data_IF_280328349943
#
_entry.id   IF_280328349943
#
_cell.length_a   1.000
_cell.length_b   1.000
_cell.length_c   1.000
_cell.angle_alpha   90.00
_cell.angle_beta   90.00
_cell.angle_gamma   90.00
#
_symmetry.space_group_name_H-M   'P 1'
#
loop_
_entity.id
_entity.type
_entity.pdbx_description
1 polymer ?
#
# COMPACT_ATOMS: atom_id res chain seq x y z
N UNK A 1 17.28 -4.70 24.29
CA UNK A 1 17.79 -5.54 22.95
C UNK A 1 16.37 -5.17 22.14
N UNK A 2 16.22 -4.02 21.28
CA UNK A 2 14.59 -4.30 20.80
C UNK A 2 14.90 -4.43 18.93
N UNK A 3 14.14 -4.85 18.64
CA UNK A 3 14.64 -5.89 17.52
C UNK A 3 14.23 -4.26 15.98
N UNK A 4 14.96 -4.52 15.13
CA UNK A 4 14.85 -3.30 13.45
C UNK A 4 13.44 -3.32 13.34
N UNK A 5 12.90 -2.19 13.43
CA UNK A 5 11.32 -1.58 13.41
C UNK A 5 11.49 -0.95 11.84
N UNK A 6 12.69 -0.28 11.69
CA UNK A 6 13.41 0.41 10.71
C UNK A 6 12.87 0.44 9.19
N UNK A 7 12.99 -1.18 8.77
CA UNK A 7 12.31 -1.27 7.52
C UNK A 7 11.25 -1.44 7.28
N UNK A 8 10.30 -1.78 7.91
CA UNK A 8 9.06 -1.79 8.28
C UNK A 8 8.06 -0.79 7.72
N UNK A 9 8.96 0.41 8.65
CA UNK A 9 8.24 1.60 8.75
C UNK A 9 8.93 2.88 7.20
N UNK A 10 9.99 2.19 6.58
CA UNK A 10 10.32 2.71 5.32
C UNK A 10 9.31 2.32 4.23
N UNK A 11 9.37 1.23 4.65
CA UNK A 11 8.19 0.22 3.32
C UNK A 11 6.60 0.98 3.27
N UNK A 12 5.99 1.27 4.49
CA UNK A 12 4.84 1.96 4.62
C UNK A 12 4.55 3.31 4.06
N UNK A 13 6.05 4.09 4.89
CA UNK A 13 5.90 5.98 4.00
C UNK A 13 6.21 5.55 2.75
N UNK A 14 7.37 4.76 1.90
CA UNK A 14 7.35 5.05 0.42
C UNK A 14 5.84 4.57 -0.06
N UNK A 15 4.93 3.20 0.47
CA UNK A 15 4.00 2.86 -0.65
C UNK A 15 2.55 4.80 -0.42
N UNK A 16 2.61 4.94 0.76
CA UNK A 16 1.91 6.30 1.09
C UNK A 16 2.51 7.56 0.02
N UNK A 17 3.93 7.64 -0.03
CA UNK A 17 4.54 8.67 -0.92
C UNK A 17 4.20 8.30 -2.71
N UNK A 18 4.42 7.03 -2.91
CA UNK A 18 4.41 6.77 -4.12
C UNK A 18 3.40 7.31 -5.37
N UNK A 19 2.13 7.14 -4.53
CA UNK A 19 1.42 7.74 -5.77
C UNK A 19 1.50 9.60 -5.95
N UNK A 20 1.86 10.02 -5.16
CA UNK A 20 1.99 11.57 -5.37
C UNK A 20 3.66 11.81 -6.07
N UNK A 21 4.01 10.69 -5.94
CA UNK A 21 5.52 11.15 -6.63
C UNK A 21 5.24 10.35 -8.18
N UNK A 22 4.50 9.44 -8.54
CA UNK A 22 4.01 8.67 -9.83
C UNK A 22 3.53 9.90 -10.57
N UNK A 23 2.30 10.63 -9.14
CA UNK A 23 1.54 11.92 -10.20
C UNK A 23 2.53 12.92 -11.06
N UNK A 24 3.69 13.35 -10.03
CA UNK A 24 4.29 14.16 -10.07
C UNK A 24 5.38 13.85 -11.46
N UNK A 25 5.97 12.69 -11.33
CA UNK A 25 6.61 12.29 -12.47
C UNK A 25 6.05 12.28 -13.87
N UNK A 26 4.73 12.05 -13.92
CA UNK A 26 3.70 12.41 -14.61
C UNK A 26 3.34 13.06 -15.69
N UNK A 27 2.97 14.47 -14.61
CA UNK A 27 2.88 15.88 -14.78
C UNK A 27 4.29 16.18 -15.36
N UNK A 28 5.23 15.84 -14.70
CA UNK A 28 6.87 16.83 -15.74
C UNK A 28 7.20 15.99 -16.94
N UNK A 29 6.73 14.55 -17.24
CA UNK A 29 6.55 14.09 -18.60
C UNK A 29 5.98 14.38 -19.59
N UNK A 30 4.36 15.09 -18.90
CA UNK A 30 3.33 15.93 -19.73
C UNK A 30 3.80 17.00 -20.79
N UNK A 31 4.54 17.63 -19.61
CA UNK A 31 5.03 19.20 -19.91
C UNK A 31 6.06 19.03 -21.21
N UNK A 32 6.79 17.34 -21.26
CA UNK A 32 7.89 17.56 -22.53
C UNK A 32 9.00 17.21 -21.22
N UNK A 33 9.19 17.32 -20.29
CA UNK A 33 10.60 17.09 -19.51
C UNK A 33 11.25 15.58 -19.65
N UNK A 34 12.14 15.77 -20.24
CA UNK A 34 12.91 14.34 -19.84
C UNK A 34 12.83 13.79 -19.16
N UNK A 35 12.44 12.22 -19.01
CA UNK A 35 12.05 11.13 -17.43
C UNK A 35 13.92 11.54 -16.78
N UNK A 36 14.72 11.57 -17.16
CA UNK A 36 15.83 11.69 -16.68
C UNK A 36 16.06 13.58 -15.28
N UNK A 37 15.46 14.15 -16.20
CA UNK A 37 15.22 15.79 -15.26
C UNK A 37 14.22 15.51 -14.42
N UNK A 38 13.16 15.14 -14.89
CA UNK A 38 11.57 15.10 -13.87
C UNK A 38 12.32 14.05 -12.99
N UNK A 39 13.16 12.78 -13.02
CA UNK A 39 13.29 12.27 -11.56
C UNK A 39 14.10 12.81 -10.56
N UNK A 40 14.54 13.83 -11.33
CA UNK A 40 15.88 14.57 -10.35
C UNK A 40 15.12 16.12 -9.76
N UNK A 41 14.01 16.40 -10.65
CA UNK A 41 13.08 17.62 -9.91
C UNK A 41 12.15 16.59 -8.61
N UNK A 42 11.41 15.58 -9.11
CA UNK A 42 10.38 14.87 -8.10
C UNK A 42 11.14 14.31 -6.81
N UNK A 43 12.72 13.77 -7.11
CA UNK A 43 13.61 13.77 -5.99
C UNK A 43 13.45 14.47 -4.84
N UNK A 44 13.65 15.49 -5.45
CA UNK A 44 14.47 17.04 -4.79
C UNK A 44 12.87 17.98 -3.42
N UNK A 45 11.46 17.58 -4.63
CA UNK A 45 10.66 17.91 -3.43
C UNK A 45 9.92 16.21 -3.13
N UNK A 46 10.58 15.63 -2.83
CA UNK A 46 9.72 14.15 -2.24
C UNK A 46 10.11 14.03 -1.22
N UNK A 47 9.27 13.41 -0.15
CA UNK A 47 9.72 13.11 1.14
C UNK A 47 10.47 11.91 1.29
N UNK A 48 11.23 12.43 2.21
CA UNK A 48 12.83 11.26 2.73
C UNK A 48 12.86 9.80 2.03
N UNK A 49 11.58 8.97 1.81
CA UNK A 49 11.86 7.45 1.85
C UNK A 49 11.15 7.42 0.29
N UNK A 50 10.62 8.61 -0.26
CA UNK A 50 10.86 8.21 -1.77
C UNK A 50 11.74 9.31 -2.48
N UNK A 51 12.12 9.76 -1.63
CA UNK A 51 13.67 11.31 -2.29
C UNK A 51 14.83 10.14 -2.43
N UNK A 52 15.21 9.17 -1.40
CA UNK A 52 15.93 8.72 -1.48
C UNK A 52 16.83 7.37 -2.81
N UNK A 53 15.05 7.11 -3.00
CA UNK A 53 14.88 6.40 -3.83
C UNK A 53 15.42 7.01 -5.73
N UNK A 54 14.46 8.12 -5.73
CA UNK A 54 14.38 8.86 -6.98
C UNK A 54 16.09 9.37 -6.99
N UNK A 55 16.52 9.65 -5.96
CA UNK A 55 17.84 10.61 -6.28
C UNK A 55 18.93 9.69 -6.18
N UNK A 56 18.93 8.26 -6.43
CA UNK A 56 19.59 6.84 -6.35
C UNK A 56 19.49 6.64 -8.21
N UNK A 57 18.51 6.84 -8.84
CA UNK A 57 17.80 6.71 -10.02
C UNK A 57 18.46 7.89 -10.69
N UNK A 58 18.26 9.25 -10.34
CA UNK A 58 19.27 10.49 -10.79
C UNK A 58 20.37 10.57 -10.82
N UNK A 59 21.40 9.70 -9.95
CA UNK A 59 22.80 9.88 -9.40
C UNK A 59 23.26 8.67 -10.67
N UNK A 60 22.58 7.43 -10.87
CA UNK A 60 22.88 6.86 -11.88
C UNK A 60 22.81 7.20 -13.27
N UNK A 61 21.69 7.91 -13.50
CA UNK A 61 21.66 8.47 -14.69
C UNK A 61 22.25 9.75 -14.74
N UNK A 62 22.69 10.36 -14.05
CA UNK A 62 24.42 11.29 -13.94
C UNK A 62 25.44 11.28 -14.44
N UNK A 63 25.41 9.57 -13.76
CA UNK A 63 26.76 8.83 -13.91
C UNK A 63 26.80 8.39 -15.17
N UNK A 64 26.52 8.79 -16.60
CA UNK A 64 25.94 8.36 -17.85
C UNK A 64 25.74 7.25 -18.38
N UNK A 65 24.80 6.35 -17.33
CA UNK A 65 24.02 4.99 -17.97
C UNK A 65 23.15 5.66 -18.14
N UNK A 66 22.38 4.92 -18.99
CA UNK A 66 21.01 4.62 -19.64
C UNK A 66 19.88 5.04 -18.65
N UNK A 67 18.96 5.77 -18.73
CA UNK A 67 18.16 6.20 -17.86
C UNK A 67 16.91 4.39 -17.71
N UNK A 68 17.17 3.83 -19.11
CA UNK A 68 16.60 2.99 -18.75
C UNK A 68 17.04 1.67 -17.60
N UNK A 69 18.38 1.67 -18.07
CA UNK A 69 19.38 0.68 -17.17
C UNK A 69 18.97 1.07 -15.32
N UNK A 70 19.16 2.45 -15.36
CA UNK A 70 18.79 3.09 -13.77
C UNK A 70 17.44 2.61 -13.40
N UNK A 71 16.40 2.57 -14.08
CA UNK A 71 14.82 1.82 -13.97
C UNK A 71 15.07 0.56 -13.89
N UNK A 72 15.30 0.20 -14.84
CA UNK A 72 15.62 -2.12 -14.60
C UNK A 72 16.41 -2.17 -13.66
N UNK A 73 17.29 -1.49 -13.08
CA UNK A 73 17.84 -1.91 -11.65
C UNK A 73 16.88 -1.93 -10.31
N UNK A 74 15.91 -1.03 -10.45
CA UNK A 74 14.56 -0.55 -9.40
C UNK A 74 13.53 -2.22 -9.93
N UNK A 75 13.75 -2.59 -10.94
CA UNK A 75 12.72 -3.87 -11.04
C UNK A 75 12.46 -4.72 -9.66
N UNK A 76 13.23 -5.20 -8.77
CA UNK A 76 13.16 -6.28 -7.94
C UNK A 76 13.29 -4.63 -6.65
N UNK A 77 12.21 -3.82 -6.63
CA UNK A 77 12.31 -2.42 -5.49
C UNK A 77 10.82 -3.38 -4.87
N UNK A 78 10.50 -3.34 -3.57
CA UNK A 78 9.41 -4.19 -3.27
C UNK A 78 8.20 -3.17 -3.47
N UNK A 79 8.64 -1.46 -3.37
CA UNK A 79 7.35 -0.93 -3.90
C UNK A 79 7.18 0.01 -5.17
N UNK A 80 8.77 0.14 -5.53
CA UNK A 80 8.32 0.87 -7.35
C UNK A 80 8.86 -0.26 -8.19
N UNK A 81 8.49 -1.62 -7.94
CA UNK A 81 9.60 -2.19 -9.10
C UNK A 81 8.87 -2.23 -10.13
N UNK A 82 7.46 -2.35 -10.17
CA UNK A 82 6.16 -2.67 -10.92
C UNK A 82 6.44 -1.07 -12.10
N UNK A 83 6.08 -0.09 -11.04
CA UNK A 83 6.23 0.89 -11.94
C UNK A 83 7.93 1.13 -12.95
N UNK A 84 8.69 0.86 -12.16
CA UNK A 84 10.30 1.14 -13.04
C UNK A 84 10.23 0.02 -14.02
N UNK A 85 9.28 -1.13 -13.79
CA UNK A 85 9.68 -1.86 -14.73
C UNK A 85 8.83 -0.97 -15.66
N UNK A 86 7.81 -0.76 -15.97
CA UNK A 86 7.39 0.03 -17.13
C UNK A 86 7.84 1.10 -17.61
N UNK A 87 8.51 1.95 -16.75
CA UNK A 87 9.03 3.43 -16.98
C UNK A 87 11.03 2.60 -17.87
N UNK A 88 11.69 1.78 -17.66
CA UNK A 88 12.11 1.04 -18.13
C UNK A 88 12.22 0.62 -19.59
N UNK A 89 10.51 0.07 -19.53
CA UNK A 89 10.24 -0.32 -21.11
C UNK A 89 10.14 0.94 -21.94
N UNK A 90 9.37 1.51 -21.37
CA UNK A 90 8.47 2.80 -21.81
C UNK A 90 10.04 4.08 -22.99
N UNK A 91 11.30 4.19 -21.81
CA UNK A 91 12.26 4.49 -21.95
C UNK A 91 13.62 3.87 -23.61
N UNK A 92 13.47 2.46 -23.41
CA UNK A 92 13.59 1.50 -23.98
C UNK A 92 12.73 1.36 -25.38
N UNK A 93 12.00 1.78 -25.41
CA UNK A 93 11.14 1.71 -26.68
C UNK A 93 10.48 2.90 -27.07
N UNK A 94 10.92 4.10 -26.30
CA UNK A 94 10.69 5.41 -27.22
C UNK A 94 9.42 5.97 -26.66
N UNK A 95 8.69 5.39 -25.99
CA UNK A 95 6.94 5.22 -25.39
C UNK A 95 7.01 6.63 -24.65
N UNK A 96 6.23 7.14 -24.42
CA UNK A 96 5.71 7.98 -23.01
C UNK A 96 5.12 7.07 -21.86
N UNK A 97 5.45 6.88 -20.65
CA UNK A 97 5.56 7.16 -19.69
C UNK A 97 4.61 7.36 -18.87
N UNK A 98 4.06 8.53 -19.28
CA UNK A 98 3.17 9.60 -18.46
C UNK A 98 1.49 8.79 -18.37
N UNK A 99 1.02 8.06 -19.13
CA UNK A 99 0.04 7.45 -19.25
C UNK A 99 0.01 6.05 -18.32
N UNK A 100 1.06 5.49 -18.22
CA UNK A 100 1.44 4.10 -17.19
C UNK A 100 1.64 4.89 -15.90
N UNK A 101 2.53 6.09 -15.69
CA UNK A 101 2.56 6.44 -14.25
C UNK A 101 1.22 6.78 -13.66
N UNK A 102 0.31 7.48 -14.43
CA UNK A 102 -0.84 7.72 -13.70
C UNK A 102 -1.65 6.32 -13.58
N UNK A 103 -1.83 5.34 -14.35
CA UNK A 103 -2.22 3.87 -14.12
C UNK A 103 -2.03 3.76 -12.61
N UNK A 104 -0.43 3.50 -12.61
CA UNK A 104 0.00 2.86 -11.33
C UNK A 104 0.02 3.70 -9.83
N UNK A 105 -0.31 5.28 -10.30
CA UNK A 105 -0.34 6.05 -9.15
C UNK A 105 -1.96 5.88 -8.39
N UNK A 106 -2.88 5.86 -9.65
CA UNK A 106 -4.55 5.19 -9.31
C UNK A 106 -4.52 3.61 -8.63
N UNK A 107 -3.86 2.78 -9.14
CA UNK A 107 -3.40 1.60 -8.15
C UNK A 107 -3.17 1.43 -7.32
N UNK A 108 -1.77 2.40 -6.85
CA UNK A 108 -1.30 2.85 -5.64
C UNK A 108 -2.37 3.28 -4.45
N UNK A 109 -3.62 4.49 -4.98
CA UNK A 109 -4.05 5.11 -4.43
C UNK A 109 -5.30 3.80 -3.84
N UNK A 110 -5.74 2.88 -5.07
CA UNK A 110 -6.76 1.77 -4.70
C UNK A 110 -6.49 1.03 -3.75
N UNK A 111 -5.14 0.51 -3.99
CA UNK A 111 -4.44 -0.32 -2.56
C UNK A 111 -4.58 0.22 -1.32
N UNK A 112 -4.25 1.51 -1.07
CA UNK A 112 -3.86 2.09 -0.23
C UNK A 112 -5.47 2.20 0.72
N UNK A 113 -6.73 2.59 -0.44
CA UNK A 113 -8.14 2.44 0.24
C UNK A 113 -8.45 1.12 0.84
N UNK A 114 -7.90 0.09 0.04
CA UNK A 114 -8.50 -1.04 0.28
C UNK A 114 -7.76 -1.44 1.72
N UNK A 115 -6.52 -1.28 1.88
CA UNK A 115 -5.53 -1.72 3.17
C UNK A 115 -6.66 -1.31 4.20
N UNK A 116 -7.23 0.27 4.10
CA UNK A 116 -7.68 0.93 5.46
C UNK A 116 -9.30 0.58 5.63
N UNK A 117 -9.96 -0.20 4.86
CA UNK A 117 -11.17 -0.64 4.63
C UNK A 117 -11.32 -2.54 4.97
N UNK A 118 -9.95 -2.48 4.79
CA UNK A 118 -9.89 -3.71 5.44
C UNK A 118 -9.28 -3.53 7.27
N UNK A 119 -8.62 -2.90 7.38
CA UNK A 119 -8.58 -2.48 8.88
C UNK A 119 -9.40 -2.20 9.50
N UNK A 120 -10.67 -1.57 8.99
CA UNK A 120 -11.56 -0.82 9.42
C UNK A 120 -13.01 -2.15 9.82
N UNK A 121 -13.09 -3.33 8.62
CA UNK A 121 -13.73 -4.41 8.85
C UNK A 121 -13.29 -5.25 9.96
N UNK A 122 -11.91 -5.35 10.25
CA UNK A 122 -11.41 -5.88 11.77
C UNK A 122 -11.65 -5.95 12.69
N UNK A 123 -12.31 -4.46 12.50
CA UNK A 123 -12.31 -3.44 14.17
C UNK A 123 -13.69 -3.84 14.40
N UNK A 124 -14.72 -4.27 13.63
CA UNK A 124 -16.19 -4.96 14.17
C UNK A 124 -16.44 -6.38 14.42
N UNK A 125 -15.52 -6.93 13.50
CA UNK A 125 -15.34 -8.63 14.27
C UNK A 125 -14.76 -8.70 15.50
N UNK A 126 -13.65 -7.97 15.51
CA UNK A 126 -13.47 -7.94 16.88
C UNK A 126 -14.01 -7.53 18.33
N UNK A 127 -14.84 -6.65 17.84
CA UNK A 127 -16.15 -6.00 18.64
C UNK A 127 -16.97 -6.82 19.03
N UNK A 128 -17.29 -7.49 17.94
CA UNK A 128 -18.86 -8.86 17.75
C UNK A 128 -18.43 -9.92 18.83
N UNK A 129 -16.83 -10.55 18.78
CA UNK A 129 -16.58 -11.34 19.50
C UNK A 129 -16.84 -11.32 20.49
N UNK A 130 -16.04 -10.26 21.44
CA UNK A 130 -16.79 -10.26 23.12
C UNK A 130 -18.21 -10.39 23.25
N UNK A 131 -19.07 -9.55 22.39
CA UNK A 131 -20.67 -9.39 22.64
C UNK A 131 -21.10 -10.97 22.76
N UNK A 132 -20.24 -11.62 21.64
CA UNK A 132 -21.43 -13.47 21.52
C UNK A 132 -20.95 -13.76 22.77
N UNK A 133 -19.62 -13.77 23.13
CA UNK A 133 -19.12 -14.37 24.49
C UNK A 133 -19.80 -13.98 25.74
N UNK A 134 -20.43 -12.91 25.68
CA UNK A 134 -21.05 -12.15 26.47
C UNK A 134 -22.89 -12.87 26.77
N UNK A 135 -23.19 -12.98 25.47
CA UNK A 135 -25.02 -12.76 25.28
C UNK A 135 -24.98 -14.51 25.56
N UNK A 136 -23.57 -15.27 25.07
CA UNK A 136 -24.23 -16.78 25.33
C UNK A 136 -24.33 -17.13 26.85
N UNK A 137 -23.65 -16.94 28.14
CA UNK A 137 -24.41 -17.17 29.32
C UNK A 137 -25.50 -16.74 29.54
N UNK A 138 -25.85 -15.48 29.27
CA UNK A 138 -27.16 -14.80 29.60
C UNK A 138 -28.09 -15.41 28.83
N UNK A 139 -27.61 -16.01 27.61
CA UNK A 139 -28.77 -16.28 26.84
C UNK A 139 -29.05 -17.57 27.58
N UNK A 140 -28.09 -18.66 27.85
CA UNK A 140 -28.44 -19.82 28.68
C UNK A 140 -28.99 -19.63 29.93
N UNK A 141 -28.78 -18.71 30.94
CA UNK A 141 -29.14 -18.36 31.95
C UNK A 141 -30.88 -17.92 32.26
N UNK A 142 -30.99 -17.32 31.29
CA UNK A 142 -32.75 -16.94 30.84
C UNK A 142 -33.43 -17.53 30.36
N UNK A 143 -32.81 -18.10 28.92
CA UNK A 143 -33.57 -18.90 28.20
C UNK A 143 -33.88 -20.33 28.17
N UNK A 144 -32.73 -20.59 28.20
CA UNK A 144 -32.31 -22.12 28.26
C UNK A 144 -33.05 -23.02 29.43
N UNK A 145 -32.56 -22.57 30.48
CA UNK A 145 -32.48 -23.23 31.91
C UNK A 145 -34.15 -22.91 32.64
N UNK A 146 -34.68 -21.77 32.39
CA UNK A 146 -36.68 -22.09 32.58
C UNK A 146 -37.12 -23.08 31.82
N UNK A 147 -37.02 -22.94 30.49
CA UNK A 147 -37.33 -24.25 29.37
C UNK A 147 -37.27 -25.42 29.78
N UNK A 148 -36.06 -25.73 29.54
CA UNK A 148 -35.83 -27.39 30.50
C UNK A 148 -36.67 -27.37 31.95
N UNK A 149 -36.41 -26.25 33.00
CA UNK A 149 -37.12 -26.96 34.29
C UNK A 149 -38.31 -26.92 34.00
N UNK A 150 -39.41 -26.43 32.95
CA UNK A 150 -40.36 -26.48 33.18
C UNK A 150 -40.64 -27.59 32.44
N UNK A 151 -40.24 -28.17 31.45
CA UNK A 151 -40.54 -29.33 30.64
C UNK A 151 -40.13 -30.68 31.72
N UNK A 152 -39.12 -30.77 32.16
CA UNK A 152 -38.79 -31.45 33.70
C UNK A 152 -39.89 -31.77 34.41
N UNK A 153 -40.25 -30.66 34.95
CA UNK A 153 -41.61 -30.40 35.92
C UNK A 153 -42.74 -30.93 35.21
N UNK A 154 -43.54 -31.00 34.14
CA UNK A 154 -44.81 -31.34 33.22
C UNK A 154 -44.39 -33.00 33.15
N UNK A 155 -42.79 -33.40 33.13
CA UNK A 155 -43.06 -35.03 32.63
C UNK A 155 -42.88 -35.83 34.09
N UNK A 156 -42.28 -35.17 35.28
CA UNK A 156 -42.11 -35.70 36.42
C UNK A 156 -43.48 -35.85 37.76
N UNK A 157 -44.11 -34.57 37.33
CA UNK A 157 -45.79 -34.58 37.76
C UNK A 157 -46.37 -35.12 36.78
#
# INVERSE_FOLDING_TARGET
MSRPRAPRAVHRAQLAELPAALDFLAACLEVGLPLSRAVRVVADISPAATAGVLAAVAARSAAGHATSEAWTGMRSHPVWGRAAADIAGAERWGTSAAGLLRAHAEDARQDGADAAMRRARTVGVRSALPLMVCFLPSFVLVGVVPIVAGLVTDLLG
#
